data_IF_078765664648
#
_entry.id   IF_078765664648
#
_cell.length_a   1.000
_cell.length_b   1.000
_cell.length_c   1.000
_cell.angle_alpha   90.00
_cell.angle_beta   90.00
_cell.angle_gamma   90.00
#
_symmetry.space_group_name_H-M   'P 1'
#
loop_
_entity.id
_entity.type
_entity.pdbx_description
1 polymer ?
#
# COMPACT_ATOMS: atom_id res chain seq x y z
N UNK A 1 1.03 14.39 25.77
CA UNK A 1 1.53 13.68 24.12
C UNK A 1 2.90 12.95 24.68
N UNK A 2 3.38 11.98 24.65
CA UNK A 2 4.39 11.16 24.41
C UNK A 2 4.51 11.32 23.08
N UNK A 3 6.10 11.66 22.72
CA UNK A 3 6.78 11.79 21.72
C UNK A 3 7.60 10.68 21.61
N UNK A 4 7.33 9.67 20.69
CA UNK A 4 7.58 8.14 20.48
C UNK A 4 8.74 8.35 19.74
N UNK A 5 9.80 8.43 19.96
CA UNK A 5 10.91 8.46 19.47
C UNK A 5 11.65 7.40 18.47
N UNK A 6 10.97 7.33 16.95
CA UNK A 6 11.41 6.15 16.17
C UNK A 6 12.50 5.65 16.19
N UNK A 7 12.48 4.04 16.34
CA UNK A 7 14.08 3.46 16.73
C UNK A 7 14.88 3.95 15.15
N UNK A 8 16.28 3.41 15.34
CA UNK A 8 16.86 3.68 13.81
C UNK A 8 16.35 2.24 12.99
N UNK A 9 16.12 3.00 12.12
CA UNK A 9 15.98 1.79 10.60
C UNK A 9 16.85 0.39 10.88
N UNK A 10 15.83 -0.66 10.70
CA UNK A 10 16.76 -1.94 10.90
C UNK A 10 17.16 -2.01 9.65
N UNK A 11 18.48 -2.16 9.50
CA UNK A 11 19.44 -2.29 8.57
C UNK A 11 18.53 -3.80 7.95
N UNK A 12 18.65 -3.67 6.20
CA UNK A 12 18.01 -4.62 5.58
C UNK A 12 18.90 -5.62 5.37
N UNK A 13 18.97 -7.22 4.92
CA UNK A 13 19.98 -7.80 4.79
C UNK A 13 19.86 -8.19 3.51
N UNK A 14 20.99 -7.75 2.91
CA UNK A 14 21.25 -8.00 0.72
C UNK A 14 21.57 -9.05 0.69
N UNK A 15 21.18 -9.86 0.22
CA UNK A 15 21.62 -11.11 -1.07
C UNK A 15 21.48 -10.72 -2.27
N UNK A 16 22.99 -11.52 -2.94
CA UNK A 16 22.81 -11.20 -4.30
C UNK A 16 21.66 -12.40 -5.24
N UNK A 17 21.11 -11.67 -6.47
CA UNK A 17 19.78 -12.63 -6.64
C UNK A 17 20.15 -13.89 -7.65
N UNK A 18 21.72 -14.08 -7.40
CA UNK A 18 21.91 -15.31 -8.05
C UNK A 18 21.31 -16.67 -8.18
N UNK A 19 20.19 -16.46 -7.47
CA UNK A 19 19.15 -17.45 -6.88
C UNK A 19 17.78 -16.87 -7.49
N UNK A 20 17.49 -16.09 -7.70
CA UNK A 20 16.03 -15.39 -8.65
C UNK A 20 16.51 -15.49 -9.86
N UNK A 21 18.10 -15.45 -10.53
CA UNK A 21 18.11 -15.71 -11.94
C UNK A 21 17.34 -16.56 -12.49
N UNK A 22 17.75 -17.34 -11.64
CA UNK A 22 16.99 -19.17 -12.45
C UNK A 22 15.03 -18.66 -12.68
N UNK A 23 14.42 -18.31 -12.08
CA UNK A 23 13.37 -17.83 -12.15
C UNK A 23 12.65 -16.67 -12.92
N UNK A 24 14.15 -15.78 -13.54
CA UNK A 24 14.13 -15.22 -14.74
C UNK A 24 14.30 -13.59 -14.24
N UNK A 25 13.97 -13.24 -12.61
CA UNK A 25 13.87 -12.04 -11.72
C UNK A 25 15.35 -11.88 -11.69
N UNK A 26 15.78 -10.78 -12.00
CA UNK A 26 17.01 -10.06 -12.00
C UNK A 26 17.06 -8.93 -10.79
N UNK A 27 18.18 -9.45 -9.96
CA UNK A 27 18.05 -7.90 -8.83
C UNK A 27 18.81 -8.53 -7.32
N UNK A 28 18.56 -7.49 -6.62
CA UNK A 28 19.33 -7.92 -5.23
C UNK A 28 17.90 -8.19 -4.49
N UNK A 29 18.02 -9.36 -3.79
CA UNK A 29 16.69 -9.35 -2.88
C UNK A 29 16.82 -8.52 -1.80
N UNK A 30 16.12 -7.87 -1.09
CA UNK A 30 16.71 -7.14 0.66
C UNK A 30 15.07 -7.56 1.26
N UNK A 31 15.81 -7.90 2.68
CA UNK A 31 15.11 -9.01 3.57
C UNK A 31 15.25 -7.98 4.94
N UNK A 32 13.67 -7.83 5.54
CA UNK A 32 13.73 -7.72 6.67
C UNK A 32 14.31 -8.82 7.75
N UNK A 33 15.11 -9.01 7.53
CA UNK A 33 16.39 -9.87 8.49
C UNK A 33 17.25 -9.88 8.98
N UNK A 34 17.71 -10.65 10.06
CA UNK A 34 19.26 -10.23 10.46
C UNK A 34 20.53 -10.90 9.68
N UNK A 35 21.72 -10.17 9.72
CA UNK A 35 22.16 -10.51 9.00
C UNK A 35 23.09 -12.17 9.48
N UNK A 36 22.44 -12.66 10.29
CA UNK A 36 23.08 -13.69 11.19
C UNK A 36 22.00 -14.90 10.74
N UNK A 37 20.83 -14.85 9.74
CA UNK A 37 20.53 -15.35 9.21
C UNK A 37 20.88 -16.33 8.01
N UNK A 38 20.96 -17.66 7.77
CA UNK A 38 21.13 -18.13 6.18
C UNK A 38 20.77 -17.86 5.59
N UNK A 39 21.76 -17.41 4.12
CA UNK A 39 21.43 -16.97 3.15
C UNK A 39 20.40 -18.15 2.22
N UNK A 40 20.82 -18.96 2.18
CA UNK A 40 20.46 -20.46 1.40
C UNK A 40 19.10 -20.51 2.05
N UNK A 41 18.80 -20.69 3.21
CA UNK A 41 17.65 -21.22 3.95
C UNK A 41 16.51 -19.97 3.13
N UNK A 42 16.66 -18.46 3.47
CA UNK A 42 15.80 -17.68 3.01
C UNK A 42 15.58 -17.86 1.42
N UNK A 43 16.66 -18.05 0.40
CA UNK A 43 16.34 -17.94 -1.01
C UNK A 43 15.32 -19.39 -0.78
N UNK A 44 15.54 -20.20 -0.33
CA UNK A 44 14.73 -21.64 -0.39
C UNK A 44 13.66 -21.58 -0.08
N UNK A 45 12.63 -20.56 0.93
CA UNK A 45 11.88 -20.03 1.55
C UNK A 45 10.81 -19.40 0.56
N UNK A 46 11.48 -18.47 0.23
CA UNK A 46 11.09 -17.24 -0.95
C UNK A 46 10.95 -18.06 -2.17
N UNK A 47 11.50 -19.19 -2.77
CA UNK A 47 11.56 -19.65 -4.09
C UNK A 47 10.47 -20.73 -3.57
N UNK A 48 9.68 -21.50 -2.84
CA UNK A 48 8.63 -22.71 -2.23
C UNK A 48 7.37 -21.81 -2.04
N UNK A 49 7.67 -20.42 -1.50
CA UNK A 49 6.48 -19.61 -1.10
C UNK A 49 6.30 -19.57 0.41
N UNK A 50 7.11 -20.28 1.17
CA UNK A 50 7.22 -20.71 2.99
C UNK A 50 7.72 -19.04 3.71
N UNK A 51 8.34 -18.34 2.86
CA UNK A 51 9.11 -17.18 3.42
C UNK A 51 7.41 -16.42 4.11
N UNK A 52 7.59 -15.42 5.23
CA UNK A 52 6.42 -15.04 5.42
C UNK A 52 6.46 -13.41 5.92
N UNK A 53 7.63 -13.12 5.23
CA UNK A 53 7.21 -11.36 5.10
C UNK A 53 7.45 -10.35 4.14
N UNK A 54 7.02 -9.78 3.83
CA UNK A 54 7.17 -8.97 2.63
C UNK A 54 8.78 -8.88 2.47
N UNK A 55 9.42 -8.75 1.12
CA UNK A 55 10.59 -8.59 1.00
C UNK A 55 10.76 -7.76 -0.56
N UNK A 56 12.03 -7.15 -0.95
CA UNK A 56 12.29 -6.59 -2.12
C UNK A 56 13.10 -7.33 -2.44
N UNK A 57 12.16 -6.80 -4.17
CA UNK A 57 13.87 -7.28 -5.50
C UNK A 57 13.75 -6.24 -6.09
N UNK A 58 15.26 -5.50 -5.94
CA UNK A 58 15.80 -4.54 -6.64
C UNK A 58 16.68 -4.75 -7.82
N UNK A 59 16.33 -4.13 -9.01
CA UNK A 59 17.43 -3.96 -10.10
C UNK A 59 17.70 -2.20 -10.34
N UNK A 60 18.51 -2.27 -11.50
CA UNK A 60 18.84 -0.59 -11.98
C UNK A 60 18.06 0.07 -11.98
N UNK A 61 16.74 -0.69 -12.49
CA UNK A 61 15.77 0.66 -12.92
C UNK A 61 14.42 0.58 -11.79
N UNK A 62 14.38 -0.42 -11.18
CA UNK A 62 12.84 -0.49 -10.14
C UNK A 62 13.32 -1.58 -8.90
N UNK A 63 12.70 -0.61 -7.95
CA UNK A 63 12.34 -1.29 -6.52
C UNK A 63 10.88 -2.34 -6.39
N UNK A 64 10.87 -3.10 -6.29
CA UNK A 64 9.44 -3.89 -6.18
C UNK A 64 9.48 -4.32 -4.78
N UNK A 65 8.01 -4.30 -4.16
CA UNK A 65 7.84 -5.22 -2.79
C UNK A 65 7.20 -6.25 -3.61
N UNK A 66 7.60 -7.17 -2.60
CA UNK A 66 6.62 -8.74 -3.14
C UNK A 66 6.10 -9.27 -1.73
N UNK A 67 5.38 -10.16 -1.79
CA UNK A 67 4.24 -10.52 -0.82
C UNK A 67 4.55 -12.33 -0.91
N UNK A 68 5.10 -12.44 -2.54
CA UNK A 68 5.66 -14.20 -2.66
C UNK A 68 6.35 -13.12 -4.15
N UNK A 69 6.77 -14.24 -5.02
CA UNK A 69 7.29 -13.74 -6.16
C UNK A 69 5.88 -14.28 -7.04
N UNK A 70 5.20 -14.37 -7.18
CA UNK A 70 3.64 -14.25 -8.01
C UNK A 70 3.21 -12.79 -7.33
N UNK A 71 3.00 -12.33 -6.70
CA UNK A 71 2.43 -10.93 -5.97
C UNK A 71 3.52 -10.09 -5.91
N UNK A 72 3.43 -9.56 -6.58
CA UNK A 72 3.94 -7.90 -6.87
C UNK A 72 3.16 -7.05 -6.44
N UNK A 73 3.00 -6.59 -5.15
CA UNK A 73 2.74 -5.69 -4.52
C UNK A 73 2.60 -4.17 -4.88
N UNK A 74 3.95 -3.48 -5.14
CA UNK A 74 4.12 -2.73 -5.32
C UNK A 74 5.33 -2.16 -6.24
N UNK A 75 6.04 -1.26 -6.99
CA UNK A 75 7.13 -0.93 -7.57
C UNK A 75 7.21 0.56 -7.49
N UNK A 76 8.63 1.12 -7.31
CA UNK A 76 9.09 2.54 -7.79
C UNK A 76 10.29 2.36 -9.04
N UNK A 77 10.38 3.11 -9.64
CA UNK A 77 11.51 3.48 -10.45
C UNK A 77 12.59 4.12 -9.44
N UNK A 78 13.51 3.82 -9.17
CA UNK A 78 15.15 3.89 -9.20
C UNK A 78 15.17 5.42 -9.49
N UNK A 79 14.99 6.20 -11.01
CA UNK A 79 15.18 7.41 -11.49
C UNK A 79 14.07 8.58 -10.71
N UNK A 80 13.12 7.60 -10.78
CA UNK A 80 11.98 8.88 -10.55
C UNK A 80 11.14 8.30 -9.44
N UNK A 81 11.40 7.88 -7.94
CA UNK A 81 10.57 7.57 -7.21
C UNK A 81 9.39 7.91 -6.85
N UNK A 82 9.10 9.09 -7.48
CA UNK A 82 7.53 9.74 -7.15
C UNK A 82 6.47 9.22 -8.23
N UNK A 83 7.28 9.03 -9.49
CA UNK A 83 6.21 8.68 -10.39
C UNK A 83 5.80 7.63 -10.31
N UNK A 84 4.25 7.58 -10.62
CA UNK A 84 3.17 5.86 -10.76
C UNK A 84 3.58 4.84 -11.67
N UNK A 85 4.71 4.32 -11.54
CA UNK A 85 5.09 2.56 -12.16
C UNK A 85 3.87 2.30 -12.93
N UNK A 86 2.89 1.74 -11.67
CA UNK A 86 1.57 1.10 -11.96
C UNK A 86 0.69 1.83 -13.57
N UNK A 87 -0.41 1.30 -14.38
CA UNK A 87 -1.10 2.01 -14.46
C UNK A 87 -2.16 2.09 -13.91
N UNK A 88 -2.57 1.24 -13.01
CA UNK A 88 -3.64 0.83 -11.81
C UNK A 88 -3.68 2.46 -10.93
N UNK A 89 -2.37 2.26 -10.50
CA UNK A 89 -2.07 3.52 -9.70
C UNK A 89 -2.36 5.23 -10.24
N UNK A 90 -1.86 5.35 -11.37
CA UNK A 90 -2.56 6.59 -12.10
C UNK A 90 -4.04 6.71 -12.60
N UNK A 91 -4.74 5.65 -12.82
CA UNK A 91 -5.97 5.45 -12.41
C UNK A 91 -6.80 5.81 -11.56
N UNK A 92 -6.22 5.43 -10.44
CA UNK A 92 -6.55 6.27 -8.99
C UNK A 92 -6.63 7.76 -8.87
N UNK A 93 -5.72 8.01 -9.39
CA UNK A 93 -5.91 9.54 -9.68
C UNK A 93 -6.70 10.45 -10.14
N UNK A 94 -7.61 9.70 -10.73
CA UNK A 94 -8.92 10.22 -11.65
C UNK A 94 -9.57 11.02 -10.89
N UNK A 95 -9.54 10.98 -9.43
CA UNK A 95 -10.12 11.74 -8.20
C UNK A 95 -10.48 13.11 -8.22
N UNK A 96 -8.59 14.00 -9.23
CA UNK A 96 -8.49 14.74 -9.16
C UNK A 96 -8.81 15.64 -9.93
N UNK A 97 -10.01 15.11 -10.74
CA UNK A 97 -10.84 15.86 -11.94
C UNK A 97 -12.37 16.40 -11.03
N UNK A 98 -12.47 15.92 -9.96
CA UNK A 98 -13.54 16.05 -9.27
C UNK A 98 -13.13 16.99 -8.22
N UNK A 99 -12.10 16.56 -7.61
CA UNK A 99 -11.30 17.27 -5.89
C UNK A 99 -10.04 17.61 -6.46
N UNK A 100 -9.64 18.53 -7.08
CA UNK A 100 -8.49 18.96 -7.53
C UNK A 100 -7.63 19.27 -6.83
N UNK A 101 -8.34 20.23 -5.07
CA UNK A 101 -7.09 20.21 -3.90
C UNK A 101 -7.82 20.13 -2.76
N UNK A 102 -7.83 18.47 -2.68
CA UNK A 102 -8.15 18.14 -1.27
C UNK A 102 -7.58 18.66 -0.20
N UNK A 103 -8.36 18.62 1.28
CA UNK A 103 -7.58 18.73 2.42
C UNK A 103 -7.16 18.02 3.02
N UNK A 104 -7.78 16.37 3.46
CA UNK A 104 -7.51 15.49 3.42
C UNK A 104 -7.82 14.19 2.18
N UNK A 105 -6.64 13.35 2.34
CA UNK A 105 -6.83 12.25 1.24
C UNK A 105 -6.43 11.23 2.54
N UNK A 106 -7.22 9.84 2.64
CA UNK A 106 -6.90 8.73 3.77
C UNK A 106 -6.59 7.36 2.49
N UNK A 107 -5.85 6.92 2.58
CA UNK A 107 -5.13 5.57 2.32
C UNK A 107 -5.25 4.15 2.92
N UNK A 108 -5.98 3.22 2.02
CA UNK A 108 -5.99 2.06 2.88
C UNK A 108 -5.05 1.43 2.05
N UNK A 109 -4.21 0.96 3.15
CA UNK A 109 -2.75 0.33 2.19
C UNK A 109 -1.71 0.92 1.74
N UNK A 110 -0.42 0.75 2.42
CA UNK A 110 0.52 1.67 2.14
C UNK A 110 1.60 0.76 0.84
N UNK A 111 1.54 -0.48 0.35
CA UNK A 111 2.99 -1.00 -0.11
C UNK A 111 4.41 -0.16 0.23
N UNK A 112 4.60 -0.34 -1.18
CA UNK A 112 5.74 0.68 -1.53
C UNK A 112 5.71 2.41 -1.17
N UNK A 113 4.18 2.68 -0.72
CA UNK A 113 3.88 4.14 -0.49
C UNK A 113 3.83 5.05 -2.04
N UNK A 114 3.49 4.54 -3.21
CA UNK A 114 3.75 5.05 -4.49
C UNK A 114 2.73 5.97 -4.50
N UNK A 115 0.83 5.88 -3.86
CA UNK A 115 -0.11 6.52 -3.56
C UNK A 115 0.06 7.72 -2.99
N UNK A 116 0.88 7.64 -1.47
CA UNK A 116 1.78 8.23 -0.63
C UNK A 116 2.10 9.28 -1.53
N UNK A 117 3.60 9.25 -1.79
CA UNK A 117 4.54 9.64 -2.53
C UNK A 117 4.06 10.75 -3.22
N UNK A 118 3.14 10.25 -4.32
CA UNK A 118 2.56 10.86 -5.44
C UNK A 118 1.69 12.12 -4.92
N UNK A 119 0.76 11.98 -3.93
CA UNK A 119 -0.16 12.80 -2.95
C UNK A 119 0.91 13.77 -2.62
N UNK A 120 2.07 13.56 -1.73
CA UNK A 120 2.75 14.36 -0.89
C UNK A 120 3.27 15.06 -2.44
N UNK A 121 4.19 15.07 -3.23
CA UNK A 121 4.71 15.62 -3.89
C UNK A 121 3.68 16.81 -4.68
N UNK A 122 2.59 16.48 -4.98
CA UNK A 122 1.60 17.02 -6.22
C UNK A 122 0.37 17.75 -4.95
N UNK A 123 0.69 17.31 -3.96
CA UNK A 123 -0.95 18.17 -3.20
C UNK A 123 -0.51 18.31 -1.75
N UNK A 124 0.59 19.42 -2.04
CA UNK A 124 1.24 20.50 -1.19
C UNK A 124 0.33 20.75 0.33
N UNK A 125 -0.88 21.13 0.11
CA UNK A 125 -1.57 21.08 0.94
C UNK A 125 -2.75 20.30 1.89
N UNK A 126 -2.55 19.08 1.37
CA UNK A 126 -3.74 17.89 1.97
C UNK A 126 -2.15 17.41 2.96
N UNK A 127 -3.65 17.34 4.05
CA UNK A 127 -2.77 16.20 4.82
C UNK A 127 -3.17 14.75 4.55
N UNK A 128 -2.13 14.12 4.61
CA UNK A 128 -2.39 12.59 3.88
C UNK A 128 -2.19 11.22 5.33
N UNK A 129 -3.27 10.65 5.33
CA UNK A 129 -3.14 9.47 5.99
C UNK A 129 -3.11 8.38 5.40
N UNK A 130 -2.32 7.12 5.45
CA UNK A 130 -2.12 6.12 5.33
C UNK A 130 -2.66 4.75 6.55
N UNK A 131 -3.34 3.81 6.26
CA UNK A 131 -3.81 3.01 7.08
C UNK A 131 -2.88 1.82 6.62
N UNK A 132 -2.19 1.18 6.89
CA UNK A 132 -1.50 -0.07 6.78
C UNK A 132 -1.85 -1.01 8.13
N UNK A 133 -1.82 -2.24 7.85
CA UNK A 133 -2.17 -3.29 8.76
C UNK A 133 -0.78 -4.50 9.01
N UNK A 134 0.14 -4.39 7.90
CA UNK A 134 1.29 -5.22 7.93
C UNK A 134 2.42 -4.19 8.41
N UNK A 135 2.80 -4.65 9.55
CA UNK A 135 4.01 -3.52 10.06
C UNK A 135 5.21 -3.83 9.57
N UNK A 136 5.71 -4.87 9.05
CA UNK A 136 6.80 -5.24 8.21
C UNK A 136 7.08 -4.58 6.26
N UNK A 137 5.48 -4.47 6.04
CA UNK A 137 4.98 -3.18 5.26
C UNK A 137 5.94 -1.70 5.52
N UNK A 138 5.31 -1.11 6.75
CA UNK A 138 5.99 0.28 7.22
C UNK A 138 6.69 -0.06 7.51
N UNK A 139 7.81 -1.01 8.04
CA UNK A 139 9.12 -1.07 7.96
C UNK A 139 9.68 -0.85 6.65
N UNK A 140 9.60 -1.22 5.61
CA UNK A 140 9.78 -1.40 4.64
C UNK A 140 10.29 0.36 3.71
N UNK A 141 9.28 1.33 4.66
CA UNK A 141 8.82 2.29 4.21
C UNK A 141 10.10 3.73 3.57
N UNK A 142 11.14 3.40 4.44
CA UNK A 142 11.90 4.17 3.82
C UNK A 142 13.30 3.54 2.55
N UNK A 143 13.26 2.06 2.70
CA UNK A 143 13.85 1.73 1.22
C UNK A 143 12.94 1.90 0.09
N UNK A 144 11.41 2.85 0.17
CA UNK A 144 10.70 3.08 -0.72
C UNK A 144 10.81 4.79 -1.00
N UNK A 145 11.72 5.51 -0.06
CA UNK A 145 11.71 7.22 0.24
C UNK A 145 10.35 7.57 0.62
N UNK A 146 9.53 6.79 1.43
CA UNK A 146 8.24 7.31 1.91
C UNK A 146 8.87 8.57 2.72
N UNK A 147 8.21 9.98 2.92
CA UNK A 147 8.58 10.93 3.13
C UNK A 147 7.96 10.50 4.88
N UNK A 148 8.87 11.31 6.02
CA UNK A 148 8.39 11.18 6.79
C UNK A 148 8.38 12.76 7.56
N UNK A 149 7.32 13.11 7.57
CA UNK A 149 6.62 14.60 7.28
C UNK A 149 5.88 14.97 8.22
N UNK A 150 5.68 15.91 9.18
CA UNK A 150 4.07 16.17 9.60
C UNK A 150 2.78 15.66 9.26
N UNK A 151 2.89 16.52 7.35
CA UNK A 151 1.73 16.42 6.54
C UNK A 151 1.02 14.67 6.06
N UNK A 152 2.44 13.50 6.04
CA UNK A 152 1.65 12.58 6.08
C UNK A 152 1.74 11.23 6.81
N UNK A 153 0.82 10.76 7.69
CA UNK A 153 0.58 9.84 8.75
C UNK A 153 0.62 8.31 8.26
N UNK A 154 1.52 7.62 8.53
CA UNK A 154 1.33 6.32 8.22
C UNK A 154 0.63 4.85 9.83
N UNK A 155 -0.29 4.70 9.82
CA UNK A 155 -1.09 4.13 10.81
C UNK A 155 -0.94 2.98 10.67
N UNK A 156 -0.23 2.05 11.52
CA UNK A 156 -0.54 0.35 12.16
C UNK A 156 -1.67 0.31 12.68
N UNK A 157 -2.80 -0.51 12.00
CA UNK A 157 -4.31 -0.46 12.07
C UNK A 157 -5.43 -1.56 11.40
N UNK A 158 -5.51 -2.39 11.14
CA UNK A 158 -7.11 -2.96 10.46
C UNK A 158 -8.14 -1.00 9.96
N UNK A 159 -7.81 -1.35 8.70
CA UNK A 159 -9.16 -0.56 8.39
C UNK A 159 -10.35 -0.06 8.56
N UNK A 160 -11.22 -1.65 9.03
CA UNK A 160 -12.54 -1.94 9.20
C UNK A 160 -12.72 -1.60 11.03
N UNK A 161 -11.65 -1.27 11.52
CA UNK A 161 -11.46 -1.02 12.87
C UNK A 161 -11.33 1.09 13.15
N UNK A 162 -10.42 1.26 11.76
CA UNK A 162 -9.86 2.48 11.81
C UNK A 162 -11.39 3.24 10.96
N UNK A 163 -11.72 2.91 10.41
CA UNK A 163 -12.83 4.06 9.83
C UNK A 163 -13.84 4.87 10.56
N UNK A 164 -14.24 3.88 11.40
CA UNK A 164 -15.67 3.74 12.14
C UNK A 164 -15.11 5.31 13.37
N UNK A 165 -13.77 5.33 13.40
CA UNK A 165 -13.49 6.46 14.49
C UNK A 165 -13.82 7.39 14.26
N UNK A 166 -13.59 8.34 13.12
CA UNK A 166 -14.58 9.69 12.61
C UNK A 166 -15.49 9.62 11.56
N UNK A 167 -15.70 10.71 10.91
CA UNK A 167 -16.89 11.00 10.30
C UNK A 167 -16.92 12.47 9.61
N UNK A 168 -17.19 12.54 8.48
CA UNK A 168 -17.13 13.55 7.34
C UNK A 168 -15.96 14.34 8.16
N UNK A 169 -14.77 13.83 7.78
CA UNK A 169 -13.45 14.16 7.74
C UNK A 169 -12.20 13.95 6.36
N UNK A 170 -12.80 13.11 5.81
CA UNK A 170 -12.01 13.30 4.27
C UNK A 170 -12.34 13.51 2.89
N UNK A 171 -11.51 14.13 2.56
CA UNK A 171 -12.34 14.66 1.30
C UNK A 171 -11.96 13.29 0.13
N UNK A 172 -10.94 12.73 0.35
CA UNK A 172 -10.61 11.82 -0.99
C UNK A 172 -10.63 10.21 -0.01
N UNK A 173 -11.21 9.15 0.05
CA UNK A 173 -10.63 7.89 0.48
C UNK A 173 -10.05 7.21 -0.70
N UNK A 174 -9.16 6.24 -0.77
CA UNK A 174 -8.07 5.61 -1.84
C UNK A 174 -8.15 4.52 -1.00
N UNK A 175 -8.75 3.26 -1.82
CA UNK A 175 -8.94 1.70 -1.07
C UNK A 175 -8.09 1.03 -2.02
N UNK A 176 -6.61 0.32 -1.52
CA UNK A 176 -5.50 -0.35 -2.20
C UNK A 176 -5.22 -1.42 -1.19
N UNK A 177 -6.29 -1.91 -0.58
CA UNK A 177 -5.95 -3.16 0.00
C UNK A 177 -5.81 -4.42 -0.65
N UNK A 178 -4.67 -5.08 -0.60
CA UNK A 178 -4.55 -6.28 -1.02
C UNK A 178 -4.02 -7.33 0.80
N UNK A 179 -4.40 -8.35 0.11
CA UNK A 179 -3.21 -9.36 0.63
C UNK A 179 -3.04 -10.65 -0.17
N UNK A 180 -1.85 -11.72 0.74
CA UNK A 180 -1.95 -13.07 -0.53
C UNK A 180 -2.69 -13.18 -1.10
N UNK A 181 -4.19 -13.21 -0.56
CA UNK A 181 -4.99 -13.95 -1.90
C UNK A 181 -6.08 -12.93 -2.68
N UNK A 182 -5.73 -11.95 -2.66
CA UNK A 182 -6.31 -10.93 -3.47
C UNK A 182 -6.38 -9.46 -2.47
N UNK A 183 -8.15 -9.29 -2.66
CA UNK A 183 -8.31 -8.25 -1.86
C UNK A 183 -8.41 -8.76 -0.42
N UNK A 184 -8.18 -7.54 0.37
CA UNK A 184 -8.41 -7.75 1.86
C UNK A 184 -10.34 -8.37 2.62
N UNK A 185 -9.87 -9.60 2.81
CA UNK A 185 -11.62 -10.02 3.42
C UNK A 185 -12.13 -9.12 4.51
N UNK A 186 -11.22 -7.95 4.97
CA UNK A 186 -12.18 -7.28 5.22
C UNK A 186 -12.91 -5.74 4.57
N UNK A 187 -12.92 -6.23 3.52
CA UNK A 187 -13.36 -5.48 2.49
C UNK A 187 -14.42 -6.23 1.76
N UNK A 188 -14.47 -7.21 2.16
CA UNK A 188 -16.24 -7.76 2.24
C UNK A 188 -17.28 -7.71 3.13
N UNK A 189 -17.34 -6.97 3.85
CA UNK A 189 -18.47 -6.47 4.90
C UNK A 189 -18.86 -5.19 4.51
N UNK A 190 -20.33 -5.27 5.19
CA UNK A 190 -21.27 -4.23 4.25
C UNK A 190 -21.40 -2.57 5.47
N UNK A 191 -20.53 -3.56 6.48
CA UNK A 191 -20.29 -2.02 7.79
C UNK A 191 -18.97 -1.65 7.26
N UNK A 192 -18.19 -2.06 6.27
CA UNK A 192 -17.23 -1.26 6.11
C UNK A 192 -17.31 -0.36 5.42
N UNK A 193 -18.18 -0.84 3.94
CA UNK A 193 -18.55 0.36 3.34
C UNK A 193 -19.54 1.54 3.58
N UNK A 194 -20.00 0.86 4.61
CA UNK A 194 -20.88 2.22 5.22
C UNK A 194 -20.01 3.19 6.17
N UNK A 195 -18.99 2.59 6.79
CA UNK A 195 -17.92 3.44 7.96
C UNK A 195 -17.61 4.22 6.39
N UNK A 196 -16.99 3.53 5.31
CA UNK A 196 -16.56 4.57 4.50
C UNK A 196 -17.16 5.54 3.66
N UNK A 197 -17.88 5.54 3.68
CA UNK A 197 -19.16 6.80 3.06
C UNK A 197 -19.54 7.70 4.48
N UNK A 198 -19.86 7.30 5.36
CA UNK A 198 -19.82 8.22 6.95
C UNK A 198 -18.17 8.72 6.91
N UNK A 199 -16.82 8.12 6.75
CA UNK A 199 -15.64 9.08 6.65
C UNK A 199 -15.82 10.07 5.80
N UNK A 200 -16.30 9.57 4.14
CA UNK A 200 -16.30 11.01 3.45
C UNK A 200 -17.10 12.41 3.92
N UNK A 201 -16.19 13.48 3.72
CA UNK A 201 -17.38 14.76 3.71
C UNK A 201 -18.08 14.70 2.71
N UNK A 202 -19.34 15.93 2.92
CA UNK A 202 -19.81 16.16 1.56
C UNK A 202 -19.53 16.63 0.06
N UNK A 203 -19.51 15.94 -0.71
CA UNK A 203 -18.63 16.05 -2.03
C UNK A 203 -17.72 15.08 -1.77
N UNK A 204 -17.11 14.13 -0.85
CA UNK A 204 -16.07 13.46 -0.85
C UNK A 204 -16.11 12.11 -1.91
N UNK A 205 -15.34 11.91 -2.27
CA UNK A 205 -14.95 10.44 -3.28
C UNK A 205 -14.47 9.48 -2.54
N UNK A 206 -14.87 8.16 -2.94
CA UNK A 206 -13.81 7.08 -2.33
C UNK A 206 -14.06 6.42 -4.28
N UNK A 207 -12.19 6.35 -4.12
CA UNK A 207 -11.63 4.90 -5.16
C UNK A 207 -11.02 3.66 -4.93
N UNK A 208 -11.92 3.47 -5.41
CA UNK A 208 -11.52 1.43 -5.29
C UNK A 208 -10.47 0.54 -6.16
N UNK A 209 -9.39 0.46 -5.80
CA UNK A 209 -8.67 -0.78 -6.67
C UNK A 209 -9.18 -2.05 -6.65
N UNK A 210 -9.21 -2.57 -7.49
CA UNK A 210 -10.39 -4.19 -7.64
C UNK A 210 -9.09 -4.79 -8.73
N UNK A 211 -8.49 -5.80 -8.67
CA UNK A 211 -7.66 -6.55 -9.39
C UNK A 211 -8.07 -8.21 -9.54
N UNK A 212 -7.94 -8.51 -10.76
CA UNK A 212 -8.12 -10.30 -10.99
C UNK A 212 -9.41 -10.29 -11.43
N UNK A 213 -9.98 -11.69 -11.60
CA UNK A 213 -11.11 -12.05 -12.45
C UNK A 213 -12.41 -11.09 -11.80
N UNK A 214 -13.69 -11.00 -12.80
CA UNK A 214 -14.58 -10.49 -12.31
C UNK A 214 -15.55 -11.20 -10.67
N UNK A 215 -15.31 -12.54 -11.04
CA UNK A 215 -15.80 -13.00 -9.92
C UNK A 215 -15.38 -12.49 -8.48
N UNK A 216 -13.87 -12.32 -8.39
CA UNK A 216 -13.19 -11.52 -7.15
C UNK A 216 -13.39 -9.99 -6.38
N UNK A 217 -13.96 -9.51 -7.69
CA UNK A 217 -14.07 -8.09 -7.48
C UNK A 217 -15.78 -7.45 -7.22
N UNK A 218 -16.72 -8.46 -7.98
CA UNK A 218 -17.94 -8.59 -8.47
C UNK A 218 -18.85 -8.33 -6.65
N UNK A 219 -18.84 -8.71 -5.53
CA UNK A 219 -18.87 -8.74 -4.30
C UNK A 219 -18.44 -7.47 -3.94
N UNK A 220 -17.72 -6.98 -4.01
CA UNK A 220 -17.08 -5.85 -3.37
C UNK A 220 -18.06 -4.54 -4.28
N UNK A 221 -17.75 -4.67 -5.15
CA UNK A 221 -18.46 -3.62 -6.35
C UNK A 221 -20.20 -3.41 -5.76
N UNK A 222 -20.94 -4.73 -5.49
CA UNK A 222 -22.13 -4.76 -4.69
C UNK A 222 -22.44 -3.92 -3.43
N UNK A 223 -21.54 -4.15 -2.20
CA UNK A 223 -21.67 -3.63 -1.47
C UNK A 223 -21.48 -2.39 -1.54
N UNK A 224 -20.23 -2.03 -2.48
CA UNK A 224 -19.69 -0.53 -2.55
C UNK A 224 -21.16 0.14 -3.04
N UNK A 225 -21.51 -0.23 -4.32
CA UNK A 225 -22.64 0.58 -4.65
C UNK A 225 -24.12 1.06 -3.83
N UNK A 226 -24.63 -0.53 -3.08
CA UNK A 226 -24.95 -0.83 -1.62
C UNK A 226 -24.39 0.64 -0.91
N UNK A 227 -24.11 0.86 -0.42
CA UNK A 227 -23.27 1.75 0.81
C UNK A 227 -23.54 3.15 -0.31
N UNK A 228 -23.02 3.24 -1.31
CA UNK A 228 -22.86 4.57 -2.16
C UNK A 228 -24.46 5.01 -2.69
N UNK A 229 -25.53 4.06 -2.16
CA UNK A 229 -27.08 4.59 -2.89
C UNK A 229 -26.90 4.64 -4.52
N UNK A 230 -26.20 3.29 -5.21
CA UNK A 230 -26.38 3.76 -6.55
C UNK A 230 -25.62 4.36 -7.38
N UNK A 231 -24.49 5.17 -6.59
CA UNK A 231 -23.57 6.87 -7.25
C UNK A 231 -21.75 6.02 -7.05
N UNK A 232 -21.90 4.81 -8.27
CA UNK A 232 -20.74 4.25 -7.99
C UNK A 232 -20.37 4.01 -9.85
#
# INVERSE_FOLDING_TARGET
>A
MSNKAMSPSTPLLELPGKALNELGERGNLRLLESAACDPDVLCAQIMTGCYGKPFIIEDHETRRLHLSLELVQSSMRIDDPFALEFAYTRKMMAFLLFVPDPGHVLMVGLGGGSLAKFCYRHLPRARLSVVEVCPDVIALREAFGVPDAPRLAIIEADAAEYLPAAEGDTDVLLLDGFDAKGIAPAFLSRGFYRAARRRLRRGGLVVANFAGPRKYWSRHLALLNEAFEGRV
#
